data_IF_881500155574
#
_entry.id   IF_881500155574
#
_cell.length_a   1.000
_cell.length_b   1.000
_cell.length_c   1.000
_cell.angle_alpha   90.00
_cell.angle_beta   90.00
_cell.angle_gamma   90.00
#
_symmetry.space_group_name_H-M   'P 1'
#
loop_
_entity.id
_entity.type
_entity.pdbx_description
1 polymer ?
#
# COMPACT_ATOMS: atom_id res chain seq x y z
N UNK A 1 -2.59 15.85 -17.71
CA UNK A 1 -4.04 16.40 -17.86
C UNK A 1 -4.41 16.80 -19.23
N UNK A 2 -3.36 17.35 -20.12
CA UNK A 2 -3.86 18.17 -21.43
C UNK A 2 -3.81 16.77 -22.74
N UNK A 3 -3.23 15.69 -22.34
CA UNK A 3 -3.56 14.64 -23.34
C UNK A 3 -4.60 13.89 -23.30
N UNK A 4 -5.17 13.73 -21.72
CA UNK A 4 -6.51 13.10 -21.61
C UNK A 4 -7.71 13.51 -22.02
N UNK A 5 -7.59 14.65 -22.15
CA UNK A 5 -8.68 15.80 -22.91
C UNK A 5 -8.96 15.47 -25.00
N UNK A 6 -7.56 15.24 -25.27
CA UNK A 6 -7.82 15.51 -26.31
C UNK A 6 -7.29 13.99 -27.13
N UNK A 7 -7.64 12.97 -26.29
CA UNK A 7 -8.28 11.64 -26.90
C UNK A 7 -9.26 11.61 -25.96
N UNK A 8 -9.94 12.16 -25.53
CA UNK A 8 -11.49 12.08 -24.88
C UNK A 8 -11.33 11.15 -23.84
N UNK A 9 -10.46 10.22 -23.19
CA UNK A 9 -10.73 9.16 -21.92
C UNK A 9 -11.96 9.95 -21.08
N UNK A 10 -12.62 8.83 -20.81
CA UNK A 10 -13.47 8.81 -19.30
C UNK A 10 -12.82 9.43 -18.34
N UNK A 11 -13.59 9.76 -17.22
CA UNK A 11 -12.90 10.42 -16.18
C UNK A 11 -12.27 8.95 -15.36
N UNK A 12 -12.47 7.89 -15.64
CA UNK A 12 -12.30 6.60 -15.12
C UNK A 12 -10.99 6.09 -15.03
N UNK A 13 -10.67 6.12 -16.65
CA UNK A 13 -9.02 6.25 -17.20
C UNK A 13 -8.77 7.50 -16.93
N UNK A 14 -8.58 8.34 -16.98
CA UNK A 14 -8.22 9.83 -16.62
C UNK A 14 -7.50 9.62 -14.92
N UNK A 15 -8.29 9.15 -14.07
CA UNK A 15 -7.69 8.83 -12.79
C UNK A 15 -6.82 7.75 -13.03
N UNK A 16 -6.94 6.60 -13.61
CA UNK A 16 -5.77 5.58 -13.64
C UNK A 16 -4.53 5.92 -14.12
N UNK A 17 -4.79 6.64 -15.18
CA UNK A 17 -3.46 6.99 -15.57
C UNK A 17 -2.58 8.14 -15.04
N UNK A 18 -3.56 8.91 -14.07
CA UNK A 18 -3.01 10.00 -13.26
C UNK A 18 -2.25 9.07 -12.00
N UNK A 19 -3.22 8.48 -11.39
CA UNK A 19 -2.63 7.52 -10.30
C UNK A 19 -1.09 6.40 -10.48
N UNK A 20 -1.63 5.99 -11.78
CA UNK A 20 0.18 5.22 -12.62
C UNK A 20 1.20 5.95 -12.80
N UNK A 21 1.16 7.30 -13.41
CA UNK A 21 2.03 8.95 -13.04
C UNK A 21 2.60 8.93 -11.69
N UNK A 22 1.57 9.74 -11.01
CA UNK A 22 1.85 10.17 -9.85
C UNK A 22 2.47 9.27 -8.99
N UNK A 23 2.32 7.89 -8.56
CA UNK A 23 2.91 7.21 -7.98
C UNK A 23 4.19 6.60 -7.82
N UNK A 24 5.36 6.97 -6.99
CA UNK A 24 6.71 6.65 -7.39
C UNK A 24 7.41 5.17 -6.94
N UNK A 25 6.30 4.31 -6.55
CA UNK A 25 6.63 3.09 -6.33
C UNK A 25 7.27 2.55 -7.68
N UNK A 26 8.38 2.04 -7.65
CA UNK A 26 8.85 1.19 -8.78
C UNK A 26 9.18 -0.17 -8.84
N UNK A 27 8.30 -1.07 -9.68
CA UNK A 27 7.72 -2.02 -9.64
C UNK A 27 9.29 -2.77 -10.26
N UNK A 28 9.62 -3.98 -10.12
CA UNK A 28 10.95 -5.08 -10.27
C UNK A 28 10.28 -6.47 -10.66
N UNK A 29 10.40 -7.25 -11.53
CA UNK A 29 10.55 -8.79 -11.68
C UNK A 29 10.57 -9.69 -10.33
N UNK A 30 11.30 -9.08 -9.38
CA UNK A 30 11.65 -10.19 -8.43
C UNK A 30 11.75 -9.73 -7.19
N UNK A 31 10.38 -8.71 -6.61
CA UNK A 31 10.18 -8.54 -5.76
C UNK A 31 9.70 -9.50 -4.98
N UNK A 32 10.41 -9.69 -3.07
CA UNK A 32 9.93 -10.42 -2.46
C UNK A 32 8.36 -10.42 -1.91
N UNK A 33 7.78 -11.98 -2.05
CA UNK A 33 6.58 -12.25 -1.05
C UNK A 33 5.99 -10.76 -0.49
N UNK A 34 6.69 -10.75 0.49
CA UNK A 34 6.58 -9.40 1.70
C UNK A 34 6.89 -7.93 0.67
N UNK A 35 7.25 -7.37 -0.12
CA UNK A 35 7.13 -6.39 -1.08
C UNK A 35 6.06 -6.02 -1.51
N UNK A 36 5.56 -7.62 -2.22
CA UNK A 36 4.34 -7.78 -3.00
C UNK A 36 3.15 -7.16 -2.11
N UNK A 37 2.88 -7.66 -1.02
CA UNK A 37 2.13 -7.60 0.00
C UNK A 37 1.86 -6.17 0.17
N UNK A 38 2.71 -5.80 0.69
CA UNK A 38 3.24 -4.25 1.28
C UNK A 38 2.74 -3.51 0.19
N UNK A 39 3.14 -3.27 -1.44
CA UNK A 39 3.06 -2.76 -2.46
C UNK A 39 1.37 -3.16 -2.62
N UNK A 40 0.70 -4.00 -2.60
CA UNK A 40 -0.70 -4.22 -2.81
C UNK A 40 -1.32 -3.89 -1.91
N UNK A 41 -0.77 -3.78 -0.52
CA UNK A 41 -1.34 -2.98 0.51
C UNK A 41 -1.98 -1.34 0.15
N UNK A 42 -0.83 -1.12 -0.62
CA UNK A 42 -0.92 0.30 -0.09
C UNK A 42 -1.46 1.11 -1.67
N UNK A 43 -0.89 -0.17 -2.88
CA UNK A 43 -1.51 0.67 -3.64
C UNK A 43 -3.05 0.16 -4.49
N UNK A 44 -3.34 -1.03 -3.64
CA UNK A 44 -4.53 -1.63 -3.95
C UNK A 44 -4.24 -2.74 -5.77
N UNK A 45 -5.35 -3.48 -5.49
CA UNK A 45 -4.91 -4.33 -6.91
C UNK A 45 -4.93 -3.78 -8.11
N UNK A 46 -5.90 -2.75 -8.65
CA UNK A 46 -6.22 -2.21 -10.22
C UNK A 46 -4.38 -1.42 -10.06
N UNK A 47 -3.70 -0.48 -9.37
CA UNK A 47 -3.08 -0.16 -9.39
C UNK A 47 -1.47 -0.76 -9.50
N UNK A 48 -1.67 -1.86 -8.52
CA UNK A 48 -0.40 -2.54 -8.52
C UNK A 48 0.00 -3.39 -9.92
N UNK A 49 -1.36 -4.11 -10.11
CA UNK A 49 -1.56 -4.69 -11.89
C UNK A 49 -1.01 -3.28 -12.82
N UNK A 50 -1.14 -2.40 -12.67
CA UNK A 50 -1.00 -1.47 -13.74
C UNK A 50 0.29 -1.39 -13.76
N UNK A 51 1.30 -0.94 -12.65
CA UNK A 51 2.37 -0.52 -12.56
C UNK A 51 3.50 -2.10 -12.87
N UNK A 52 2.76 -3.31 -12.47
CA UNK A 52 3.24 -4.38 -13.42
C UNK A 52 3.73 -4.39 -14.52
N UNK A 53 2.23 -4.12 -15.15
CA UNK A 53 2.31 -3.95 -16.86
C UNK A 53 3.36 -2.94 -17.18
N UNK A 54 3.48 -2.18 -16.49
CA UNK A 54 4.46 -0.88 -17.15
C UNK A 54 5.57 -1.22 -16.79
N UNK A 55 6.27 -2.15 -15.83
CA UNK A 55 7.43 -2.17 -15.53
C UNK A 55 8.07 -3.41 -16.78
N UNK A 56 7.13 -4.85 -17.30
CA UNK A 56 7.62 -5.59 -17.59
C UNK A 56 7.44 -5.20 -18.81
N UNK A 57 6.63 -4.24 -19.26
CA UNK A 57 6.76 -3.52 -21.29
C UNK A 57 7.87 -2.27 -20.71
N UNK A 58 9.18 -2.12 -20.41
CA UNK A 58 9.74 -1.27 -19.84
C UNK A 58 11.55 -2.40 -19.78
N UNK A 59 11.08 -3.62 -18.84
CA UNK A 59 12.08 -4.63 -18.88
C UNK A 59 12.72 -5.06 -19.93
N UNK A 60 12.21 -4.72 -21.51
CA UNK A 60 12.80 -5.43 -22.39
C UNK A 60 13.45 -6.66 -22.46
N UNK A 61 13.36 -7.91 -21.93
CA UNK A 61 13.84 -8.81 -21.05
C UNK A 61 13.05 -9.82 -21.47
N UNK A 62 12.85 -10.95 -22.53
CA UNK A 62 12.00 -12.07 -22.28
C UNK A 62 11.94 -13.28 -21.44
N UNK A 63 13.24 -13.24 -20.65
CA UNK A 63 13.25 -14.12 -19.52
C UNK A 63 12.78 -14.09 -18.63
N UNK A 64 12.36 -12.58 -18.26
CA UNK A 64 11.70 -11.78 -16.97
C UNK A 64 10.25 -12.58 -16.78
N UNK A 65 9.52 -12.66 -18.15
CA UNK A 65 8.31 -13.00 -18.33
C UNK A 65 7.21 -13.55 -17.60
N UNK A 66 8.53 -14.98 -16.74
CA UNK A 66 7.73 -15.63 -15.87
C UNK A 66 7.46 -15.01 -14.53
N UNK A 67 8.24 -13.74 -14.07
CA UNK A 67 8.25 -13.65 -12.97
C UNK A 67 7.30 -12.29 -12.69
N UNK A 68 7.38 -11.27 -13.96
CA UNK A 68 6.17 -10.34 -14.16
C UNK A 68 4.58 -11.34 -14.23
N UNK A 69 4.39 -12.35 -14.72
CA UNK A 69 3.45 -12.91 -14.52
C UNK A 69 2.92 -13.78 -13.12
N UNK A 70 3.93 -14.05 -12.70
CA UNK A 70 3.82 -14.70 -11.09
C UNK A 70 3.40 -13.17 -10.35
N UNK A 71 3.73 -12.00 -10.40
CA UNK A 71 3.03 -10.75 -10.17
C UNK A 71 1.84 -10.36 -9.74
N UNK A 72 1.54 -10.77 -10.89
CA UNK A 72 -0.17 -10.61 -11.69
C UNK A 72 -1.26 -11.43 -10.76
N UNK A 73 -0.45 -12.71 -11.09
CA UNK A 73 -1.02 -13.49 -10.57
C UNK A 73 -1.45 -13.61 -8.93
N UNK A 74 -0.30 -13.00 -8.32
CA UNK A 74 -0.33 -12.91 -6.83
C UNK A 74 -0.95 -12.03 -6.20
N UNK A 75 -1.62 -10.70 -7.12
CA UNK A 75 -2.43 -9.79 -6.94
C UNK A 75 -3.83 -10.09 -7.46
N UNK A 76 -4.12 -11.59 -8.12
CA UNK A 76 -5.81 -11.83 -8.32
C UNK A 76 -5.95 -12.82 -6.96
N UNK A 77 -4.63 -13.13 -6.06
CA UNK A 77 -5.32 -14.10 -5.17
C UNK A 77 -5.59 -13.17 -4.46
N UNK A 78 -5.06 -11.82 -4.04
CA UNK A 78 -4.77 -10.97 -2.74
C UNK A 78 -6.34 -10.26 -2.34
N UNK A 79 -5.93 -10.92 -0.58
CA UNK A 79 -6.97 -10.37 0.34
C UNK A 79 -6.34 -9.22 1.07
N UNK A 80 -6.65 -8.36 1.44
CA UNK A 80 -6.50 -7.08 1.80
C UNK A 80 -6.65 -7.47 3.18
N UNK A 81 -5.40 -7.46 4.38
CA UNK A 81 -5.37 -7.68 5.99
C UNK A 81 -5.94 -7.19 6.65
N UNK A 82 -7.14 -7.04 7.51
CA UNK A 82 -7.44 -6.05 8.16
C UNK A 82 -6.94 -5.34 9.40
N UNK A 83 -6.61 -4.39 9.10
CA UNK A 83 -5.44 -3.50 10.34
C UNK A 83 -6.86 -3.40 11.84
N UNK A 84 -6.44 -3.96 12.57
CA UNK A 84 -7.49 -4.61 13.75
C UNK A 84 -7.86 -2.87 14.70
N UNK A 85 -6.34 -2.01 14.13
CA UNK A 85 -6.59 -1.00 15.41
C UNK A 85 -7.70 0.21 15.35
N UNK A 86 -8.81 0.33 16.19
CA UNK A 86 -9.87 1.13 16.15
C UNK A 86 -9.71 2.55 16.93
N UNK A 87 -10.31 3.72 16.30
CA UNK A 87 -10.28 4.71 17.07
C UNK A 87 -10.69 5.01 18.54
N UNK A 88 -11.52 3.60 19.19
CA UNK A 88 -11.68 3.20 20.24
C UNK A 88 -10.28 3.53 21.27
N UNK A 89 -9.49 2.01 20.51
CA UNK A 89 -8.21 2.00 21.40
C UNK A 89 -7.51 3.21 21.06
N UNK A 90 -7.20 3.72 20.20
CA UNK A 90 -6.45 5.20 20.29
C UNK A 90 -7.12 6.24 21.52
N UNK A 91 -8.35 6.31 21.53
CA UNK A 91 -8.82 6.83 22.79
C UNK A 91 -8.35 6.76 23.99
N UNK A 92 -8.58 5.29 24.40
CA UNK A 92 -8.56 4.21 25.46
C UNK A 92 -6.69 4.39 26.00
N UNK A 93 -6.15 4.49 24.97
CA UNK A 93 -4.24 4.64 25.16
C UNK A 93 -4.09 6.41 25.54
N UNK A 94 -5.04 7.41 25.49
CA UNK A 94 -4.73 8.14 25.89
C UNK A 94 -4.27 8.74 24.59
N UNK A 95 -4.45 8.83 23.75
CA UNK A 95 -4.74 10.15 22.28
C UNK A 95 -5.52 10.88 22.24
N UNK A 96 -5.25 12.21 22.35
CA UNK A 96 -6.46 13.35 22.19
C UNK A 96 -6.56 13.20 21.06
N UNK A 97 -8.21 14.20 20.69
CA UNK A 97 -8.51 13.97 19.13
C UNK A 97 -8.38 14.86 18.63
N UNK A 98 -7.88 14.61 17.42
CA UNK A 98 -7.42 15.59 16.55
C UNK A 98 -6.32 15.04 15.43
N UNK A 99 -5.60 16.06 14.86
CA UNK A 99 -4.40 15.35 13.49
C UNK A 99 -3.55 14.59 14.50
N UNK A 100 -2.80 14.75 15.74
CA UNK A 100 -2.15 13.36 16.18
C UNK A 100 -2.99 11.90 16.10
N UNK A 101 -4.10 12.07 16.01
CA UNK A 101 -5.08 10.71 16.27
C UNK A 101 -4.54 10.20 14.49
N UNK A 102 -4.86 11.01 13.73
CA UNK A 102 -4.13 9.97 12.51
C UNK A 102 -3.12 9.97 12.47
N UNK A 103 -1.74 10.53 13.22
CA UNK A 103 -0.52 10.49 12.33
C UNK A 103 -0.21 8.99 13.40
N UNK A 104 -0.31 8.99 14.84
CA UNK A 104 -0.44 7.75 15.32
C UNK A 104 -0.81 6.38 15.08
N UNK A 105 -2.53 7.20 14.20
CA UNK A 105 -2.76 5.60 13.66
C UNK A 105 -2.04 5.10 12.15
N UNK A 106 -1.41 6.41 11.44
CA UNK A 106 -0.63 6.27 10.41
C UNK A 106 0.70 5.28 10.64
N UNK A 107 1.48 5.53 11.76
CA UNK A 107 2.42 5.09 11.83
C UNK A 107 2.48 3.70 12.55
N UNK A 108 1.49 3.46 13.43
CA UNK A 108 1.43 1.86 14.04
C UNK A 108 1.02 0.98 12.48
N UNK A 109 0.23 1.80 11.96
CA UNK A 109 -0.55 1.09 10.34
C UNK A 109 0.78 0.45 9.53
N UNK A 110 1.61 1.87 9.10
CA UNK A 110 3.20 1.64 8.51
C UNK A 110 4.17 0.50 9.04
N UNK A 111 4.23 0.41 10.35
CA UNK A 111 4.60 -0.59 11.18
C UNK A 111 3.97 -2.03 11.09
N UNK A 112 3.21 -2.36 11.16
CA UNK A 112 1.98 -3.46 10.87
C UNK A 112 2.66 -3.68 9.52
N UNK A 113 2.17 -3.24 8.41
CA UNK A 113 2.43 -3.26 7.02
C UNK A 113 3.93 -3.96 7.17
N UNK A 114 5.00 -3.30 7.44
CA UNK A 114 6.49 -3.27 7.58
C UNK A 114 6.48 -4.65 8.40
N UNK A 115 6.06 -5.15 9.20
CA UNK A 115 5.80 -6.33 9.93
C UNK A 115 4.75 -7.00 9.26
N UNK A 116 4.86 -7.24 8.16
CA UNK A 116 3.96 -8.05 7.21
C UNK A 116 2.83 -8.85 7.58
N UNK A 117 1.75 -7.74 8.44
CA UNK A 117 0.81 -7.68 8.65
C UNK A 117 0.34 -8.65 9.87
N UNK A 118 1.39 -8.89 10.77
CA UNK A 118 1.61 -9.46 12.22
C UNK A 118 -0.53 -9.41 13.10
N UNK A 119 -1.15 -10.23 12.78
CA UNK A 119 -1.99 -10.87 13.31
C UNK A 119 -2.18 -11.17 14.74
N UNK A 120 -1.66 -10.27 15.78
CA UNK A 120 -1.55 -10.12 17.13
C UNK A 120 -1.68 -8.95 17.45
N UNK A 121 -3.06 -8.74 18.11
CA UNK A 121 -3.55 -7.54 18.88
C UNK A 121 -2.56 -6.72 20.18
N UNK A 122 -2.03 -8.36 21.07
CA UNK A 122 -1.00 -7.72 21.73
C UNK A 122 0.27 -6.53 21.35
N UNK A 123 0.78 -7.32 20.11
CA UNK A 123 2.22 -6.50 19.58
C UNK A 123 1.31 -5.20 19.08
N UNK A 124 0.11 -5.13 18.64
CA UNK A 124 -0.45 -3.92 18.06
C UNK A 124 -0.73 -2.62 19.17
N UNK A 125 -1.16 -3.27 20.43
CA UNK A 125 -1.20 -2.28 21.20
C UNK A 125 0.26 -1.87 21.78
N UNK A 126 1.28 -3.11 21.85
CA UNK A 126 2.43 -2.25 22.53
C UNK A 126 2.85 -1.51 21.75
N UNK A 127 3.00 -1.65 20.06
CA UNK A 127 3.26 -0.79 19.09
C UNK A 127 2.69 1.03 19.46
N UNK A 128 1.22 0.83 19.61
CA UNK A 128 0.54 1.93 19.77
C UNK A 128 0.63 2.47 20.90
N UNK A 129 1.06 2.02 22.31
CA UNK A 129 1.41 2.69 23.36
C UNK A 129 2.93 3.17 23.15
N UNK A 130 3.84 2.71 22.30
CA UNK A 130 5.43 3.06 22.29
C UNK A 130 5.03 4.50 21.11
N UNK A 131 4.07 4.72 20.35
CA UNK A 131 3.81 5.59 19.41
C UNK A 131 2.94 6.55 19.99
N UNK A 132 2.54 6.56 20.65
CA UNK A 132 1.98 7.40 21.70
C UNK A 132 2.77 7.99 22.75
N UNK A 133 3.88 7.05 23.64
CA UNK A 133 5.00 7.41 23.88
C UNK A 133 5.90 9.14 23.13
N UNK A 134 6.32 8.48 22.34
CA UNK A 134 6.89 9.14 21.24
C UNK A 134 6.42 10.16 20.73
N UNK A 135 5.13 10.63 20.46
CA UNK A 135 4.37 11.64 19.94
C UNK A 135 3.91 12.62 20.69
N UNK A 136 3.48 11.99 22.27
CA UNK A 136 2.76 13.14 23.11
C UNK A 136 4.06 13.72 24.12
N UNK A 137 4.86 12.78 24.20
CA UNK A 137 6.04 13.32 25.41
C UNK A 137 7.12 13.79 25.23
#
# INVERSE_FOLDING_TARGET
RAVAERLRLSNKERTRILKMHSDPTKMVCYLSMREVRRALYWLGVELFKDKVMLGWAADGKNHNAMQWRALLALADTWERPNFGLTGSMLKASGVPEGPEMGRVFREVEEWWVDADFIDDEFSLIERLKAVVQATIY
#
